data_IF_018588426170
#
_entry.id   IF_018588426170
#
_cell.length_a   1.000
_cell.length_b   1.000
_cell.length_c   1.000
_cell.angle_alpha   90.00
_cell.angle_beta   90.00
_cell.angle_gamma   90.00
#
_symmetry.space_group_name_H-M   'P 1'
#
loop_
_entity.id
_entity.type
_entity.pdbx_description
1 polymer ?
#
# COMPACT_ATOMS: atom_id res chain seq x y z
N UNK A 1 25.02 3.08 0.38
CA UNK A 1 25.20 2.26 2.03
C UNK A 1 25.33 0.80 1.57
N UNK A 2 26.61 0.03 2.17
CA UNK A 2 26.90 -1.38 1.77
C UNK A 2 26.05 -2.27 2.54
N UNK A 3 25.26 -2.94 1.72
CA UNK A 3 24.13 -3.70 1.86
C UNK A 3 24.51 -5.44 2.13
N UNK A 4 25.15 -5.26 2.19
CA UNK A 4 25.64 -6.68 2.03
C UNK A 4 26.05 -7.60 3.15
N UNK A 5 25.83 -6.84 4.43
CA UNK A 5 26.19 -7.07 5.84
C UNK A 5 24.38 -7.09 6.53
N UNK A 6 23.62 -6.56 6.02
CA UNK A 6 22.54 -5.82 6.85
C UNK A 6 22.49 -5.84 7.96
N UNK A 7 21.21 -4.98 8.95
CA UNK A 7 21.89 -4.55 10.02
C UNK A 7 21.60 -5.98 10.94
N UNK A 8 22.80 -5.68 11.82
CA UNK A 8 22.52 -6.98 12.79
C UNK A 8 22.16 -6.43 14.17
N UNK A 9 21.20 -7.70 14.89
CA UNK A 9 20.13 -7.55 15.52
C UNK A 9 20.83 -9.30 16.38
N UNK A 10 21.57 -9.04 17.60
CA UNK A 10 21.64 -10.37 18.07
C UNK A 10 20.77 -10.65 19.15
N UNK A 11 20.29 -11.94 18.90
CA UNK A 11 19.15 -12.74 19.71
C UNK A 11 19.79 -14.24 19.35
N UNK A 12 19.14 -15.13 20.38
CA UNK A 12 19.42 -16.41 20.66
C UNK A 12 18.87 -17.34 19.84
N UNK A 13 17.39 -17.01 19.26
CA UNK A 13 17.09 -17.79 18.59
C UNK A 13 17.55 -17.73 16.91
N UNK A 14 17.12 -18.86 16.20
CA UNK A 14 17.70 -18.98 15.20
C UNK A 14 17.13 -18.06 13.49
N UNK A 15 15.84 -17.63 14.26
CA UNK A 15 14.48 -17.14 13.83
C UNK A 15 13.51 -16.72 14.55
N UNK A 16 13.17 -15.11 14.59
CA UNK A 16 12.72 -14.34 15.83
C UNK A 16 12.01 -13.47 14.73
N UNK A 17 10.52 -13.30 15.37
CA UNK A 17 10.00 -11.59 15.17
C UNK A 17 9.89 -10.78 15.91
N UNK A 18 10.63 -9.55 16.25
CA UNK A 18 10.48 -8.29 17.29
C UNK A 18 9.72 -7.46 17.17
N UNK A 19 9.23 -7.16 17.77
CA UNK A 19 8.39 -5.52 18.14
C UNK A 19 9.05 -5.07 18.82
N UNK A 20 9.19 -3.92 18.41
CA UNK A 20 9.78 -2.63 19.18
C UNK A 20 8.84 -1.40 18.85
N UNK A 21 8.77 -0.87 20.27
CA UNK A 21 7.47 0.11 20.31
C UNK A 21 8.34 1.27 20.91
N UNK A 22 7.77 2.95 21.03
CA UNK A 22 8.60 4.02 21.10
C UNK A 22 9.22 4.24 22.48
N UNK A 23 8.62 3.47 23.42
CA UNK A 23 8.85 3.26 24.66
C UNK A 23 10.30 2.15 25.27
N UNK A 24 10.72 1.89 24.12
CA UNK A 24 12.05 0.25 24.26
C UNK A 24 13.47 1.56 24.17
N UNK A 25 14.34 0.37 24.90
CA UNK A 25 15.47 1.58 24.80
C UNK A 25 16.08 1.72 23.64
N UNK A 26 17.31 2.90 23.62
CA UNK A 26 17.43 3.71 22.36
C UNK A 26 18.21 2.62 21.56
N UNK A 27 18.74 1.42 21.99
CA UNK A 27 19.76 0.49 21.24
C UNK A 27 19.08 -0.48 20.33
N UNK A 28 17.76 -0.87 20.86
CA UNK A 28 16.38 -1.06 19.73
C UNK A 28 16.05 0.08 18.79
N UNK A 29 15.56 1.13 19.41
CA UNK A 29 15.02 1.99 18.31
C UNK A 29 16.11 2.61 17.64
N UNK A 30 17.54 2.38 18.02
CA UNK A 30 18.42 2.79 17.02
C UNK A 30 18.82 1.88 15.10
N UNK A 31 17.60 0.51 15.85
CA UNK A 31 17.87 -0.38 14.90
C UNK A 31 17.19 -0.20 13.65
N UNK A 32 15.61 0.08 14.51
CA UNK A 32 14.12 0.53 13.80
C UNK A 32 14.44 1.78 12.87
N UNK A 33 15.11 2.69 13.38
CA UNK A 33 16.07 3.94 12.33
C UNK A 33 16.37 3.33 11.41
N UNK A 34 17.58 2.69 11.79
CA UNK A 34 18.25 1.85 10.46
C UNK A 34 17.53 1.49 9.60
N UNK A 35 16.81 0.35 9.75
CA UNK A 35 15.37 -0.35 8.79
C UNK A 35 14.94 0.33 8.02
N UNK A 36 14.09 1.45 9.18
CA UNK A 36 13.30 2.43 8.08
C UNK A 36 14.03 3.20 7.13
N UNK A 37 15.48 3.86 7.47
CA UNK A 37 15.80 4.19 6.03
C UNK A 37 16.39 3.51 5.28
N UNK A 38 16.87 2.00 5.23
CA UNK A 38 16.96 1.46 4.22
C UNK A 38 15.65 1.32 3.24
N UNK A 39 14.33 1.09 4.22
CA UNK A 39 13.12 0.75 3.45
C UNK A 39 13.05 2.33 2.47
N UNK A 40 13.10 3.12 3.23
CA UNK A 40 12.32 4.68 2.74
C UNK A 40 13.53 4.73 1.53
N UNK A 41 14.60 4.07 1.69
CA UNK A 41 15.30 4.49 0.20
C UNK A 41 15.21 3.30 -0.66
N UNK A 42 14.97 1.88 -0.28
CA UNK A 42 14.48 0.89 -1.85
C UNK A 42 12.74 0.88 -2.00
N UNK A 43 12.27 1.29 -1.25
CA UNK A 43 10.60 1.69 -1.64
C UNK A 43 10.03 3.28 -2.29
N UNK A 44 11.16 4.19 -1.97
CA UNK A 44 11.08 5.64 -2.95
C UNK A 44 9.53 6.13 -2.08
N UNK A 45 10.06 6.63 -0.75
CA UNK A 45 9.45 7.71 0.37
C UNK A 45 10.08 7.91 1.54
N UNK A 46 10.01 8.91 1.23
CA UNK A 46 10.35 9.52 2.78
C UNK A 46 9.07 9.32 3.70
N UNK A 47 9.53 9.03 5.27
CA UNK A 47 8.33 9.15 6.18
C UNK A 47 7.58 8.15 6.72
N UNK A 48 7.74 7.18 6.41
CA UNK A 48 7.50 5.85 6.91
C UNK A 48 6.99 5.46 7.95
N UNK A 49 8.01 6.02 9.22
CA UNK A 49 8.09 6.00 10.52
C UNK A 49 7.49 7.26 11.23
N UNK A 50 6.56 7.51 12.44
CA UNK A 50 6.28 8.34 13.65
C UNK A 50 5.40 7.35 14.62
N UNK A 51 5.64 8.22 15.57
CA UNK A 51 5.26 8.13 17.55
C UNK A 51 3.97 7.03 17.38
N UNK A 52 3.20 6.91 16.28
CA UNK A 52 2.15 5.77 16.52
C UNK A 52 2.38 4.46 16.12
N UNK A 53 3.69 4.62 15.19
CA UNK A 53 3.96 3.36 14.11
C UNK A 53 4.04 1.85 15.54
N UNK A 54 4.07 0.88 15.09
CA UNK A 54 4.58 -0.48 15.81
C UNK A 54 5.20 -1.02 14.90
N UNK A 55 6.67 -1.47 14.97
CA UNK A 55 7.89 -2.36 13.90
C UNK A 55 7.90 -3.51 14.32
N UNK A 56 8.19 -4.40 13.35
CA UNK A 56 7.90 -5.63 13.52
C UNK A 56 9.28 -5.93 12.81
N UNK A 57 10.37 -6.69 13.47
CA UNK A 57 11.37 -6.95 12.51
C UNK A 57 11.52 -8.76 12.67
N UNK A 58 11.72 -9.22 11.27
CA UNK A 58 11.85 -10.55 11.09
C UNK A 58 13.01 -10.56 11.33
N UNK A 59 13.97 -11.78 12.55
CA UNK A 59 15.54 -11.38 12.01
C UNK A 59 15.55 -12.94 12.07
N UNK A 60 17.06 -13.61 11.19
CA UNK A 60 17.36 -14.33 10.43
C UNK A 60 18.71 -14.24 10.98
N UNK A 61 19.51 -15.03 11.40
CA UNK A 61 21.01 -15.28 11.37
C UNK A 61 21.12 -13.65 11.83
N UNK A 62 21.18 -13.34 12.93
CA UNK A 62 21.61 -12.10 13.58
C UNK A 62 21.43 -10.98 12.71
N UNK A 63 20.56 -11.09 11.72
CA UNK A 63 20.15 -10.08 10.49
C UNK A 63 19.08 -9.55 10.87
N UNK A 64 18.33 -8.54 10.49
CA UNK A 64 17.33 -8.43 10.23
C UNK A 64 17.30 -7.86 9.01
N UNK A 65 16.21 -9.58 8.36
CA UNK A 65 15.55 -9.65 6.41
C UNK A 65 14.43 -9.49 6.12
N UNK A 66 13.81 -8.80 7.64
CA UNK A 66 12.06 -8.47 7.38
C UNK A 66 11.83 -7.52 8.18
N UNK A 67 11.18 -6.27 7.85
CA UNK A 67 10.51 -5.55 8.49
C UNK A 67 9.39 -4.84 7.88
N UNK A 68 8.09 -4.92 9.52
CA UNK A 68 6.80 -3.94 8.84
C UNK A 68 6.43 -3.19 9.90
N UNK A 69 5.85 -1.88 9.51
CA UNK A 69 5.73 -0.54 9.90
C UNK A 69 4.67 -0.73 9.59
N UNK A 70 3.33 -0.95 10.99
CA UNK A 70 1.96 -1.02 11.29
C UNK A 70 1.54 0.46 11.91
N UNK A 71 0.34 0.62 11.42
CA UNK A 71 -0.28 2.20 12.49
C UNK A 71 -1.60 2.30 12.37
N UNK A 72 -2.33 2.66 13.34
CA UNK A 72 -3.99 2.29 13.98
C UNK A 72 -4.51 3.59 12.92
N UNK A 73 -5.70 3.00 12.74
CA UNK A 73 -6.76 3.74 11.38
C UNK A 73 -8.09 3.33 11.91
N UNK A 74 -8.75 4.25 11.14
CA UNK A 74 -10.54 3.71 11.54
C UNK A 74 -11.28 3.14 10.07
N UNK A 75 -10.77 3.76 9.39
CA UNK A 75 -11.09 3.42 8.62
C UNK A 75 -10.43 3.29 6.68
N UNK A 76 -10.63 2.77 5.59
CA UNK A 76 -9.82 2.04 4.34
C UNK A 76 -10.61 2.25 3.67
N UNK A 77 -10.09 1.92 2.08
CA UNK A 77 -11.22 1.57 1.03
C UNK A 77 -10.95 0.41 0.59
N UNK A 78 -12.04 -0.13 -0.08
CA UNK A 78 -11.84 -1.33 -0.85
C UNK A 78 -11.19 -1.25 -2.05
N UNK A 79 -9.86 -1.52 -2.72
CA UNK A 79 -9.87 -1.66 -3.63
C UNK A 79 -10.69 -2.49 -5.31
N UNK A 80 -11.26 -1.69 -5.79
CA UNK A 80 -11.79 -1.85 -7.42
C UNK A 80 -10.74 -3.06 -8.04
N UNK A 81 -11.34 -4.25 -8.08
CA UNK A 81 -11.06 -5.53 -9.29
C UNK A 81 -11.18 -4.96 -10.43
N UNK A 82 -10.13 -4.46 -10.96
CA UNK A 82 -10.21 -4.02 -12.36
C UNK A 82 -10.24 -5.46 -12.97
N UNK A 83 -11.72 -5.76 -13.53
CA UNK A 83 -11.98 -6.39 -14.56
C UNK A 83 -12.17 -5.50 -15.27
N UNK A 84 -11.67 -5.83 -16.91
CA UNK A 84 -11.32 -5.39 -17.95
C UNK A 84 -12.61 -4.73 -18.41
N UNK A 85 -13.46 -5.80 -18.24
CA UNK A 85 -14.87 -5.47 -18.67
C UNK A 85 -15.66 -4.25 -17.91
N UNK A 86 -15.80 -3.83 -17.21
CA UNK A 86 -16.08 -2.93 -15.99
C UNK A 86 -15.76 -1.41 -16.59
N UNK A 87 -14.60 -1.33 -16.94
CA UNK A 87 -13.49 -0.07 -17.69
C UNK A 87 -14.05 0.23 -19.17
N UNK A 88 -14.61 -0.85 -19.84
CA UNK A 88 -14.90 -0.81 -21.19
C UNK A 88 -16.55 -0.21 -20.96
N UNK A 89 -17.22 -0.73 -20.21
CA UNK A 89 -18.52 -0.29 -19.70
C UNK A 89 -18.76 1.15 -19.46
N UNK A 90 -18.01 1.60 -18.31
CA UNK A 90 -17.85 2.62 -17.73
C UNK A 90 -17.31 3.85 -19.16
N UNK A 91 -16.52 3.22 -20.26
CA UNK A 91 -16.12 4.93 -21.14
C UNK A 91 -17.21 4.32 -21.86
N UNK A 92 -18.27 3.52 -22.58
CA UNK A 92 -19.39 3.56 -23.50
C UNK A 92 -20.51 4.28 -22.79
N UNK A 93 -20.53 4.24 -21.69
CA UNK A 93 -21.60 5.21 -21.00
C UNK A 93 -21.14 6.58 -20.87
N UNK A 94 -20.18 7.02 -20.98
CA UNK A 94 -19.57 8.14 -20.58
C UNK A 94 -19.78 9.10 -22.29
N UNK A 95 -19.88 8.35 -23.52
CA UNK A 95 -20.23 8.76 -24.75
C UNK A 95 -21.63 9.06 -25.53
N UNK A 96 -22.84 9.11 -24.35
CA UNK A 96 -23.71 8.83 -24.89
C UNK A 96 -24.72 10.21 -24.29
N UNK A 97 -24.34 11.27 -23.94
CA UNK A 97 -24.96 12.31 -23.64
C UNK A 97 -24.58 13.57 -23.93
N UNK A 98 -25.08 14.19 -25.02
CA UNK A 98 -25.94 15.92 -25.41
C UNK A 98 -24.53 16.38 -26.46
N UNK A 99 -24.83 16.47 -27.50
CA UNK A 99 -24.27 17.27 -28.47
C UNK A 99 -25.23 19.13 -28.05
N UNK A 100 -24.31 19.76 -27.44
CA UNK A 100 -24.83 21.05 -26.92
C UNK A 100 -24.28 22.32 -27.84
N UNK A 101 -24.83 22.39 -29.05
CA UNK A 101 -24.59 23.28 -30.68
C UNK A 101 -25.35 24.54 -29.91
N UNK A 102 -24.73 25.94 -30.11
CA UNK A 102 -25.85 26.86 -30.32
C UNK A 102 -25.80 27.70 -31.47
N UNK A 103 -26.99 28.31 -31.79
CA UNK A 103 -26.51 28.63 -33.20
C UNK A 103 -27.60 30.14 -32.96
N UNK A 104 -26.59 31.20 -33.33
CA UNK A 104 -26.98 32.49 -33.45
C UNK A 104 -27.16 33.03 -35.02
N UNK A 105 -28.27 33.77 -35.66
CA UNK A 105 -28.14 33.07 -37.08
C UNK A 105 -27.35 32.68 -38.02
N UNK A 106 -26.93 32.80 -38.89
CA UNK A 106 -25.72 32.33 -39.67
C UNK A 106 -24.59 31.78 -39.16
N UNK A 107 -24.15 32.40 -37.63
CA UNK A 107 -23.22 32.15 -37.09
C UNK A 107 -23.47 30.74 -36.05
N UNK A 108 -22.81 29.76 -36.16
CA UNK A 108 -22.57 28.50 -35.13
C UNK A 108 -21.24 28.51 -34.56
N UNK A 109 -21.95 28.50 -33.35
CA UNK A 109 -20.70 28.35 -32.40
C UNK A 109 -20.71 26.86 -31.41
N UNK A 110 -19.62 26.37 -31.41
CA UNK A 110 -19.28 25.59 -30.74
C UNK A 110 -18.83 25.42 -29.36
N UNK A 111 -19.70 25.10 -28.53
CA UNK A 111 -19.21 26.08 -27.15
C UNK A 111 -18.64 24.68 -26.50
N UNK A 112 -16.95 24.90 -26.58
CA UNK A 112 -15.75 23.70 -26.14
C UNK A 112 -16.07 23.42 -24.64
N UNK A 113 -17.14 23.03 -23.78
CA UNK A 113 -16.61 22.64 -22.27
C UNK A 113 -14.95 22.15 -22.08
N UNK A 114 -14.74 22.68 -21.53
CA UNK A 114 -13.41 21.76 -21.46
C UNK A 114 -13.52 21.38 -19.57
N UNK A 115 -14.60 20.19 -20.57
CA UNK A 115 -14.58 19.57 -18.82
C UNK A 115 -13.39 18.68 -18.31
N UNK A 116 -12.26 19.16 -17.46
CA UNK A 116 -11.16 18.24 -17.15
C UNK A 116 -11.45 16.81 -16.81
N UNK A 117 -11.53 15.83 -18.14
CA UNK A 117 -11.57 14.53 -17.29
C UNK A 117 -10.52 14.27 -19.11
N UNK A 118 -9.42 13.69 -18.88
CA UNK A 118 -8.37 13.50 -19.64
C UNK A 118 -9.13 12.59 -20.71
N UNK A 119 -9.01 13.26 -21.81
CA UNK A 119 -8.79 12.63 -23.25
C UNK A 119 -7.35 11.57 -23.48
N UNK A 120 -7.52 10.44 -23.25
CA UNK A 120 -6.27 9.54 -24.15
C UNK A 120 -6.71 8.51 -24.28
N UNK A 121 -6.31 8.27 -25.42
CA UNK A 121 -7.09 6.98 -26.35
C UNK A 121 -6.35 5.75 -25.81
N UNK A 122 -6.74 5.06 -25.49
CA UNK A 122 -6.60 3.78 -24.47
C UNK A 122 -5.84 2.33 -25.74
N UNK A 123 -5.91 2.68 -26.71
CA UNK A 123 -5.47 1.29 -27.76
C UNK A 123 -3.93 1.13 -27.64
N UNK A 124 -3.41 2.24 -27.13
CA UNK A 124 -1.89 2.15 -27.67
C UNK A 124 -1.15 1.40 -26.30
N UNK A 125 -1.52 1.90 -25.15
CA UNK A 125 -0.78 1.94 -23.81
C UNK A 125 -0.91 0.59 -22.92
N UNK A 126 -1.23 -0.39 -24.00
CA UNK A 126 -1.59 -1.95 -23.89
C UNK A 126 -0.02 -2.75 -23.53
N UNK A 127 1.11 -1.75 -23.40
CA UNK A 127 2.50 -2.18 -23.26
C UNK A 127 3.38 -1.44 -22.88
N UNK A 128 3.83 -1.98 -21.53
CA UNK A 128 4.98 -1.38 -20.77
C UNK A 128 4.75 -0.31 -20.06
N UNK A 129 3.78 0.37 -19.39
CA UNK A 129 3.83 0.91 -17.82
C UNK A 129 3.27 0.19 -16.31
N UNK A 130 4.04 0.13 -15.83
CA UNK A 130 3.66 -0.61 -14.21
C UNK A 130 3.16 0.46 -13.16
N UNK A 131 2.71 1.77 -13.52
CA UNK A 131 2.16 2.95 -12.53
C UNK A 131 0.98 3.48 -13.20
N UNK A 132 -0.10 1.73 -12.71
CA UNK A 132 -1.73 2.27 -12.82
C UNK A 132 -1.86 2.51 -11.22
N UNK A 133 -2.59 3.70 -11.09
CA UNK A 133 -3.51 4.52 -9.93
C UNK A 133 -4.01 3.13 -9.67
N UNK A 134 -4.40 3.21 -7.71
CA UNK A 134 -4.99 2.09 -7.93
C UNK A 134 -6.46 3.03 -7.06
N UNK A 135 -7.49 2.23 -8.20
CA UNK A 135 -9.01 2.79 -8.05
C UNK A 135 -9.80 2.20 -6.76
N UNK A 136 -10.22 2.90 -5.61
CA UNK A 136 -10.81 2.07 -4.86
C UNK A 136 -12.91 2.25 -4.74
N UNK A 137 -13.19 2.13 -4.53
CA UNK A 137 -14.37 2.48 -3.60
C UNK A 137 -15.04 3.49 -2.95
N UNK A 138 -15.65 4.47 -2.90
CA UNK A 138 -15.57 5.80 -2.11
C UNK A 138 -16.43 5.03 -1.18
N UNK A 139 -17.07 4.19 -1.00
CA UNK A 139 -18.01 3.89 1.11
C UNK A 139 -16.60 3.99 1.57
N UNK A 140 -16.38 4.52 2.56
CA UNK A 140 -15.41 4.17 3.75
C UNK A 140 -15.46 2.73 4.68
N UNK A 141 -14.53 1.94 4.91
CA UNK A 141 -14.74 1.07 5.51
C UNK A 141 -14.45 0.76 6.90
N UNK A 142 -14.79 0.12 7.78
CA UNK A 142 -14.06 0.26 9.21
C UNK A 142 -12.63 -0.68 9.16
N UNK A 143 -11.89 -0.48 9.30
CA UNK A 143 -10.35 -0.80 9.45
C UNK A 143 -9.78 -0.54 10.60
N UNK A 144 -8.73 -1.41 11.54
CA UNK A 144 -8.15 -1.25 12.48
C UNK A 144 -6.70 -0.41 12.44
N UNK A 145 -5.82 -1.27 11.56
CA UNK A 145 -4.59 -1.03 11.47
C UNK A 145 -4.04 -0.97 9.83
N UNK A 146 -3.41 0.01 9.41
CA UNK A 146 -2.63 0.15 8.47
C UNK A 146 -1.12 -0.50 8.35
N UNK A 147 -1.20 -1.48 7.50
CA UNK A 147 0.18 -1.71 6.53
C UNK A 147 1.33 -0.03 5.96
N UNK A 148 1.44 0.24 6.74
CA UNK A 148 2.52 1.67 5.88
C UNK A 148 3.77 1.16 5.45
N UNK A 149 4.20 0.50 5.91
CA UNK A 149 5.11 -0.54 5.00
C UNK A 149 5.56 -1.72 5.05
N UNK A 150 5.86 -2.49 3.86
CA UNK A 150 6.78 -3.68 4.45
C UNK A 150 7.59 -4.06 3.89
N UNK A 151 8.35 -4.65 4.15
CA UNK A 151 9.67 -4.99 3.01
C UNK A 151 10.03 -6.01 3.41
N UNK A 152 11.02 -7.10 2.86
CA UNK A 152 11.65 -8.38 3.13
C UNK A 152 13.06 -7.82 1.68
N UNK A 153 13.81 -8.41 2.64
CA UNK A 153 15.45 -8.28 1.50
C UNK A 153 15.36 -9.04 0.51
N UNK A 154 15.64 -8.42 -0.60
CA UNK A 154 15.26 -9.15 -1.79
C UNK A 154 15.94 -10.65 -1.72
N UNK A 155 16.83 -11.37 -1.24
CA UNK A 155 17.49 -12.61 -1.51
C UNK A 155 16.81 -13.51 -0.30
N UNK A 156 15.78 -12.98 0.25
CA UNK A 156 15.09 -13.58 1.89
C UNK A 156 13.43 -13.39 1.38
N UNK A 157 13.19 -13.33 0.29
CA UNK A 157 11.79 -12.79 -0.49
C UNK A 157 11.43 -14.27 -1.15
N UNK A 158 9.72 -14.25 -1.37
CA UNK A 158 8.94 -15.46 -1.45
C UNK A 158 9.48 -16.80 -0.43
N UNK A 159 10.05 -16.57 0.72
CA UNK A 159 10.15 -17.60 1.94
C UNK A 159 8.80 -17.17 2.88
N UNK A 160 7.72 -16.67 2.51
CA UNK A 160 6.51 -16.45 3.97
C UNK A 160 6.93 -15.43 4.81
N UNK A 161 8.34 -14.61 4.86
CA UNK A 161 8.43 -13.49 5.87
C UNK A 161 7.61 -12.74 5.60
N UNK A 162 7.32 -12.21 4.52
CA UNK A 162 5.99 -11.24 4.37
C UNK A 162 4.95 -11.46 5.45
N UNK A 163 4.32 -12.64 4.91
CA UNK A 163 3.09 -13.41 5.34
C UNK A 163 3.12 -13.67 7.39
N UNK A 164 4.10 -14.07 7.90
CA UNK A 164 4.92 -13.82 8.70
C UNK A 164 4.86 -12.79 9.80
N UNK A 165 5.41 -11.55 9.09
CA UNK A 165 5.42 -10.59 9.85
C UNK A 165 3.99 -9.95 9.61
N UNK A 166 3.06 -9.87 8.41
CA UNK A 166 1.45 -9.15 9.00
C UNK A 166 0.78 -10.60 9.93
N UNK A 167 0.70 -12.03 10.22
CA UNK A 167 0.25 -12.59 11.13
C UNK A 167 0.76 -12.14 12.50
N UNK A 168 1.89 -12.09 12.76
CA UNK A 168 2.76 -11.04 14.09
C UNK A 168 1.80 -9.83 14.07
N UNK A 169 1.76 -9.16 13.18
CA UNK A 169 0.63 -7.31 13.74
C UNK A 169 -0.56 -8.25 13.72
N UNK A 170 -1.34 -8.93 13.43
CA UNK A 170 -2.70 -9.54 13.57
C UNK A 170 -2.99 -9.61 15.21
N UNK A 171 -1.52 -10.89 15.47
CA UNK A 171 -1.49 -10.91 16.96
C UNK A 171 -0.91 -10.20 17.76
N UNK A 172 -0.32 -9.47 17.92
CA UNK A 172 0.21 -8.68 18.33
C UNK A 172 -0.28 -6.91 18.49
N UNK A 173 -1.05 -7.08 17.48
CA UNK A 173 -1.01 -5.44 17.70
C UNK A 173 -1.78 -4.63 18.28
N UNK A 174 -3.27 -5.54 18.84
CA UNK A 174 -4.25 -5.15 20.06
C UNK A 174 -4.15 -6.40 20.83
N UNK A 175 -5.41 -6.46 22.01
CA UNK A 175 -5.41 -6.92 22.89
C UNK A 175 -6.30 -8.74 22.44
N UNK A 176 -6.96 -8.48 20.86
CA UNK A 176 -7.48 -9.64 19.95
C UNK A 176 -6.90 -9.63 18.89
N UNK A 177 -6.53 -10.80 17.91
CA UNK A 177 -5.87 -11.15 16.96
C UNK A 177 -7.11 -10.36 15.58
N UNK A 178 -6.30 -9.44 15.16
CA UNK A 178 -7.31 -8.84 13.67
C UNK A 178 -8.00 -9.82 12.89
N UNK A 179 -9.03 -9.84 12.42
CA UNK A 179 -9.44 -10.46 11.27
C UNK A 179 -8.24 -9.49 9.58
N UNK A 180 -7.94 -10.08 8.94
CA UNK A 180 -7.59 -10.07 7.59
C UNK A 180 -8.04 -8.41 7.09
N UNK A 181 -9.54 -8.84 6.92
CA UNK A 181 -9.97 -7.83 6.87
C UNK A 181 -10.48 -6.24 7.35
N UNK A 182 -9.47 -6.53 8.78
CA UNK A 182 -8.87 -5.34 9.47
C UNK A 182 -7.48 -4.82 9.14
N UNK A 183 -6.88 -5.15 8.19
CA UNK A 183 -5.74 -4.69 7.79
C UNK A 183 -5.93 -3.80 6.24
N UNK A 184 -5.51 -2.92 6.34
CA UNK A 184 -5.50 -2.07 5.13
C UNK A 184 -3.70 -2.10 4.62
N UNK A 185 -3.50 -1.29 3.15
CA UNK A 185 -2.13 -1.30 3.35
C UNK A 185 -2.28 0.40 2.66
N UNK A 186 -0.96 0.66 2.83
CA UNK A 186 -1.03 2.36 2.04
C UNK A 186 -0.13 2.49 1.04
N UNK A 187 -0.48 2.73 0.21
CA UNK A 187 0.45 2.86 -1.21
C UNK A 187 0.96 1.65 -1.77
N UNK A 188 0.02 0.78 -1.97
CA UNK A 188 0.64 -0.84 -2.17
C UNK A 188 1.73 -0.75 -3.61
N UNK A 189 3.20 -0.82 -3.60
CA UNK A 189 3.97 -1.37 -4.69
C UNK A 189 3.11 -2.75 -5.25
N UNK A 190 3.67 -3.04 -6.82
CA UNK A 190 3.27 -3.71 -7.30
C UNK A 190 3.42 -5.07 -6.61
N UNK A 191 4.97 -5.58 -5.89
CA UNK A 191 4.92 -6.95 -4.88
C UNK A 191 4.40 -6.71 -4.10
N UNK A 192 4.13 -5.26 -2.93
CA UNK A 192 3.21 -5.49 -1.95
C UNK A 192 1.76 -5.66 -2.57
N UNK A 193 0.97 -5.26 -3.75
CA UNK A 193 -0.76 -5.62 -4.34
C UNK A 193 -0.90 -6.95 -4.16
N UNK A 194 0.43 -7.77 -4.95
CA UNK A 194 0.43 -9.13 -4.58
C UNK A 194 0.71 -9.40 -3.33
N UNK A 195 1.50 -9.15 -2.25
CA UNK A 195 1.54 -10.19 -1.09
C UNK A 195 0.43 -9.88 -0.50
N UNK A 196 -0.30 -8.58 -0.42
CA UNK A 196 -2.00 -7.65 0.08
C UNK A 196 -3.11 -8.95 -0.42
N UNK A 197 -3.00 -9.33 -1.73
CA UNK A 197 -4.33 -9.77 -2.80
C UNK A 197 -3.93 -11.63 -2.36
N UNK A 198 -2.63 -12.20 -2.14
CA UNK A 198 -2.49 -13.47 -1.49
C UNK A 198 -2.82 -13.82 -0.16
N UNK A 199 -2.62 -12.74 0.23
CA UNK A 199 -2.49 -12.41 2.05
C UNK A 199 -4.27 -12.92 2.70
N UNK A 200 -4.91 -11.44 1.85
CA UNK A 200 -6.44 -11.49 2.27
C UNK A 200 -7.24 -12.46 1.68
N UNK A 201 -6.46 -13.35 0.44
CA UNK A 201 -7.41 -14.21 -0.36
C UNK A 201 -8.39 -13.52 -1.32
N UNK A 202 -8.08 -12.33 -1.17
CA UNK A 202 -9.48 -11.31 -2.40
C UNK A 202 -8.31 -10.23 -3.29
N UNK A 203 -8.11 -9.86 -4.81
CA UNK A 203 -8.15 -8.91 -5.59
C UNK A 203 -8.75 -7.36 -4.48
N UNK A 204 -9.44 -7.42 -4.08
CA UNK A 204 -10.48 -6.51 -3.06
C UNK A 204 -9.71 -6.04 -1.60
N UNK A 205 -8.86 -6.04 -1.57
CA UNK A 205 -8.38 -5.67 -0.26
C UNK A 205 -8.51 -4.38 0.16
N UNK A 206 -8.26 -4.05 1.52
CA UNK A 206 -8.12 -2.51 2.01
C UNK A 206 -7.13 -1.49 1.48
N UNK A 207 -7.55 -0.59 1.05
CA UNK A 207 -5.84 0.08 1.18
C UNK A 207 -6.22 2.36 1.91
N UNK A 208 -5.67 2.44 2.93
CA UNK A 208 -5.33 3.40 3.54
C UNK A 208 -5.02 4.51 2.53
N UNK A 209 -6.19 6.08 2.35
CA UNK A 209 -5.79 7.12 2.09
C UNK A 209 -5.62 8.64 3.33
N UNK A 210 -3.91 8.66 3.69
CA UNK A 210 -4.08 9.75 4.39
C UNK A 210 -4.34 10.74 4.61
N UNK A 211 -5.03 11.22 2.77
CA UNK A 211 -5.65 12.52 2.21
C UNK A 211 -7.00 12.81 2.97
N UNK A 212 -7.70 12.20 3.78
CA UNK A 212 -8.95 12.06 4.49
C UNK A 212 -8.77 12.59 6.06
N UNK A 213 -8.37 13.83 5.85
CA UNK A 213 -8.48 14.40 7.62
C UNK A 213 -9.08 14.28 8.01
N UNK A 214 -9.59 13.57 9.16
CA UNK A 214 -10.51 13.44 10.38
C UNK A 214 -10.47 14.76 11.08
#
# INVERSE_FOLDING_TARGET
>A
MDYTHGIQFKVTNSMIIVLVLDYDPPAQKNKVHGVVKMMEFELGGGWIYHKLCKVYMFISSQRITGCVVAEPIKHAFKVLKQSMEKLTVLLKMKNDQTQNTLQFGEVVLQKEVMKRCLSVNYPELLDKNHNRAILCEDEAVHAVCDIRAIWVAPSKRRRSIGRQLLDAVRSFYMVSILERSQLAFSQPTSPGKALASTYTGTGSFLVYKSDIVD
#
